data_IF_894653309633
#
_entry.id   IF_894653309633
#
_cell.length_a   1.000
_cell.length_b   1.000
_cell.length_c   1.000
_cell.angle_alpha   90.00
_cell.angle_beta   90.00
_cell.angle_gamma   90.00
#
_symmetry.space_group_name_H-M   'P 1'
#
loop_
_entity.id
_entity.type
_entity.pdbx_description
1 polymer ?
#
# COMPACT_ATOMS: atom_id res chain seq x y z
N UNK A 1 -45.41 16.28 -25.87
CA UNK A 1 -44.07 16.97 -26.75
C UNK A 1 -43.14 15.26 -26.73
N UNK A 2 -43.72 14.74 -27.71
CA UNK A 2 -42.94 13.31 -27.97
C UNK A 2 -41.36 13.49 -28.11
N UNK A 3 -40.90 13.41 -27.41
CA UNK A 3 -39.04 13.28 -27.51
C UNK A 3 -38.96 11.98 -28.55
N UNK A 4 -38.32 12.33 -29.46
CA UNK A 4 -38.20 11.37 -30.41
C UNK A 4 -37.26 10.09 -30.44
N UNK A 5 -37.55 8.56 -30.27
CA UNK A 5 -37.12 7.87 -29.61
C UNK A 5 -35.43 7.86 -30.18
N UNK A 6 -35.09 8.53 -31.13
CA UNK A 6 -33.42 8.61 -31.62
C UNK A 6 -32.62 9.42 -30.12
N UNK A 7 -33.24 10.44 -29.76
CA UNK A 7 -32.65 11.11 -28.78
C UNK A 7 -32.51 10.20 -27.30
N UNK A 8 -33.42 9.55 -27.00
CA UNK A 8 -33.48 8.50 -25.96
C UNK A 8 -32.12 7.17 -26.26
N UNK A 9 -31.91 6.91 -27.42
CA UNK A 9 -30.82 5.87 -27.78
C UNK A 9 -29.60 6.76 -27.85
N UNK A 10 -29.66 7.66 -28.47
CA UNK A 10 -28.59 8.78 -27.79
C UNK A 10 -28.02 8.47 -26.05
N UNK A 11 -28.82 8.98 -25.61
CA UNK A 11 -28.36 9.49 -24.21
C UNK A 11 -28.43 8.08 -23.24
N UNK A 12 -28.93 7.07 -23.94
CA UNK A 12 -28.60 5.46 -23.54
C UNK A 12 -27.30 5.16 -23.41
N UNK A 13 -26.57 5.74 -24.98
CA UNK A 13 -25.34 5.22 -25.54
C UNK A 13 -24.42 6.37 -24.71
N UNK A 14 -24.51 7.35 -24.07
CA UNK A 14 -23.69 8.32 -23.80
C UNK A 14 -23.72 7.76 -22.18
N UNK A 15 -24.42 7.57 -21.56
CA UNK A 15 -24.88 6.79 -20.19
C UNK A 15 -23.64 5.56 -19.99
N UNK A 16 -24.14 5.12 -20.82
CA UNK A 16 -23.13 3.71 -21.29
C UNK A 16 -22.16 3.52 -21.18
N UNK A 17 -21.71 4.66 -21.80
CA UNK A 17 -19.98 4.89 -22.56
C UNK A 17 -19.53 5.76 -21.08
N UNK A 18 -19.81 6.67 -20.20
CA UNK A 18 -19.64 6.74 -18.94
C UNK A 18 -19.25 6.11 -18.08
N UNK A 19 -20.50 5.01 -17.86
CA UNK A 19 -20.12 4.20 -16.83
C UNK A 19 -19.20 2.84 -17.04
N UNK A 20 -18.73 2.60 -18.30
CA UNK A 20 -17.58 2.19 -18.50
C UNK A 20 -16.30 2.63 -18.35
N UNK A 21 -16.39 3.91 -17.89
CA UNK A 21 -14.63 4.76 -17.91
C UNK A 21 -14.69 4.71 -16.39
N UNK A 22 -15.31 3.65 -15.38
CA UNK A 22 -15.03 3.66 -14.31
C UNK A 22 -14.15 2.58 -13.99
N UNK A 23 -13.09 2.53 -13.44
CA UNK A 23 -12.26 1.91 -12.83
C UNK A 23 -12.01 2.01 -11.16
N UNK A 24 -12.55 1.64 -10.57
CA UNK A 24 -12.60 1.80 -8.93
C UNK A 24 -11.64 0.48 -8.56
N UNK A 25 -10.79 1.15 -8.43
CA UNK A 25 -9.82 0.24 -7.29
C UNK A 25 -10.28 0.31 -5.72
N UNK A 26 -10.96 -0.89 -5.12
CA UNK A 26 -11.68 -1.20 -3.76
C UNK A 26 -10.11 -2.25 -3.34
N UNK A 27 -9.37 -0.98 -2.25
CA UNK A 27 -8.20 -1.51 -1.63
C UNK A 27 -9.69 -2.34 0.01
N UNK A 28 -9.94 -3.58 -0.26
CA UNK A 28 -10.00 -4.22 0.84
C UNK A 28 -9.55 -4.75 2.26
N UNK A 29 -9.70 -3.99 3.66
CA UNK A 29 -8.36 -3.91 4.43
C UNK A 29 -7.30 -3.43 4.61
N UNK A 30 -6.62 -2.87 5.63
CA UNK A 30 -5.74 -2.12 6.02
C UNK A 30 -4.42 -2.90 4.63
N UNK A 31 -3.54 -1.57 3.85
CA UNK A 31 -2.45 -1.90 3.17
C UNK A 31 -1.50 -0.81 3.64
N UNK A 32 -0.06 -1.08 3.34
CA UNK A 32 0.70 0.22 3.23
C UNK A 32 0.73 0.72 1.66
N UNK A 33 0.20 2.56 1.53
CA UNK A 33 -0.08 3.10 0.55
C UNK A 33 1.21 2.71 -0.22
N UNK A 34 1.72 3.54 -0.93
CA UNK A 34 2.60 3.72 -2.00
C UNK A 34 4.08 4.42 -0.79
N UNK A 35 5.15 3.25 -0.96
CA UNK A 35 6.07 4.33 -0.10
C UNK A 35 7.03 4.69 -0.89
N UNK A 36 6.63 6.46 -0.38
CA UNK A 36 7.88 6.84 -1.03
C UNK A 36 9.81 7.29 -0.41
N UNK A 37 9.74 7.36 -1.91
CA UNK A 37 11.28 7.05 -1.45
C UNK A 37 12.10 8.23 -1.42
N UNK A 38 13.04 8.23 -0.75
CA UNK A 38 13.33 9.65 -0.03
C UNK A 38 15.53 8.71 -0.30
N UNK A 39 16.15 9.03 -1.20
CA UNK A 39 17.48 9.12 -1.49
C UNK A 39 18.52 10.38 0.00
N UNK A 40 18.63 9.27 0.83
CA UNK A 40 19.59 9.81 2.09
C UNK A 40 21.17 10.89 1.85
N UNK A 41 22.07 9.77 0.64
CA UNK A 41 23.26 9.84 0.05
C UNK A 41 23.60 8.75 -1.26
N UNK A 42 24.40 9.18 -2.01
CA UNK A 42 24.74 8.77 -3.06
C UNK A 42 24.37 8.38 -4.15
N UNK A 43 24.92 8.41 -5.33
CA UNK A 43 24.33 8.69 -6.86
C UNK A 43 24.99 7.71 -7.58
N UNK A 44 25.07 6.09 -6.86
CA UNK A 44 25.19 4.67 -7.52
C UNK A 44 24.34 4.67 -8.26
N UNK A 45 24.44 3.30 -9.61
CA UNK A 45 23.68 2.93 -10.57
C UNK A 45 22.53 1.76 -9.38
N UNK A 46 23.04 1.74 -7.98
CA UNK A 46 22.34 0.58 -7.41
C UNK A 46 21.54 1.28 -6.09
N UNK A 47 21.07 0.85 -5.61
CA UNK A 47 20.04 1.37 -4.09
C UNK A 47 20.32 0.40 -3.04
N UNK A 48 20.67 0.83 -2.26
CA UNK A 48 21.07 0.25 -0.47
C UNK A 48 19.76 0.83 0.28
N UNK A 49 18.75 0.08 0.06
CA UNK A 49 17.69 0.61 1.32
C UNK A 49 17.74 0.25 2.72
N UNK A 50 17.82 1.30 2.94
CA UNK A 50 17.61 1.83 4.79
C UNK A 50 16.45 1.09 5.36
N UNK A 51 15.95 -0.07 6.43
CA UNK A 51 14.70 0.12 7.13
C UNK A 51 14.97 0.26 8.42
N UNK A 52 14.23 1.17 9.41
CA UNK A 52 14.33 1.09 10.60
C UNK A 52 13.33 0.63 11.50
N UNK A 53 13.92 0.06 12.30
CA UNK A 53 13.15 -0.79 13.42
C UNK A 53 13.82 -0.07 14.86
N UNK A 54 12.09 0.96 14.98
CA UNK A 54 12.25 1.65 16.70
C UNK A 54 11.01 0.83 17.23
N UNK A 55 11.69 0.62 18.44
CA UNK A 55 10.94 0.12 19.63
C UNK A 55 10.09 -1.14 20.01
N UNK A 56 9.34 -1.36 20.49
CA UNK A 56 8.58 -2.87 20.65
C UNK A 56 8.38 -3.69 19.47
N UNK A 57 9.08 -4.58 19.21
CA UNK A 57 8.24 -5.91 18.08
C UNK A 57 7.17 -5.98 18.53
N UNK A 58 5.70 -5.85 17.70
CA UNK A 58 4.80 -6.40 17.95
C UNK A 58 3.99 -6.42 16.88
N UNK A 59 3.34 -7.96 16.65
CA UNK A 59 2.46 -7.82 15.87
C UNK A 59 0.90 -7.35 16.15
N UNK A 60 0.45 -6.33 17.12
CA UNK A 60 -0.45 -6.33 17.50
C UNK A 60 -1.06 -5.19 16.11
N UNK A 61 -2.73 -5.41 15.95
CA UNK A 61 -3.56 -4.52 14.94
C UNK A 61 -3.88 -3.54 15.71
N UNK A 62 -4.30 -2.52 15.30
CA UNK A 62 -4.89 -1.72 15.59
C UNK A 62 -6.44 -1.88 14.93
N UNK A 63 -7.38 -2.07 16.11
CA UNK A 63 -8.77 -1.77 15.62
C UNK A 63 -9.41 -1.09 16.10
N UNK A 64 -10.79 -0.32 15.02
CA UNK A 64 -11.34 0.29 15.58
C UNK A 64 -12.82 -0.16 16.56
N UNK A 65 -13.68 0.68 17.36
CA UNK A 65 -14.43 -0.09 17.85
C UNK A 65 -15.47 -0.25 16.95
N UNK A 66 -15.36 -0.62 16.03
CA UNK A 66 -16.60 -1.17 14.77
C UNK A 66 -15.84 -2.77 14.88
N UNK A 67 -14.32 -3.39 14.82
CA UNK A 67 -13.32 -4.04 14.57
C UNK A 67 -12.73 -4.63 13.57
N UNK A 68 -13.29 -3.30 12.65
CA UNK A 68 -12.35 -2.92 12.10
C UNK A 68 -10.73 -2.29 11.75
N UNK A 69 -9.94 -3.27 11.30
CA UNK A 69 -8.55 -3.19 11.55
C UNK A 69 -8.37 -2.18 10.81
N UNK A 70 -7.13 -0.65 11.60
CA UNK A 70 -6.81 0.36 10.72
C UNK A 70 -5.57 0.52 10.48
N UNK A 71 -4.69 -0.51 11.23
CA UNK A 71 -3.22 -0.18 10.87
C UNK A 71 -2.78 -1.72 10.57
N UNK A 72 -1.76 -1.86 9.76
CA UNK A 72 -0.67 -3.08 9.90
C UNK A 72 -0.29 -2.54 10.85
N UNK A 73 0.11 -3.66 11.70
CA UNK A 73 1.45 -3.75 12.68
C UNK A 73 2.27 -3.53 12.16
N UNK A 74 3.84 -3.82 13.11
CA UNK A 74 4.82 -3.26 12.81
C UNK A 74 5.85 -4.99 11.96
N UNK A 75 5.58 -5.83 12.31
CA UNK A 75 5.86 -7.23 11.32
C UNK A 75 5.09 -6.91 10.05
N UNK A 76 3.75 -6.61 9.76
CA UNK A 76 3.08 -6.99 8.26
C UNK A 76 3.93 -5.69 7.75
N UNK A 77 3.77 -4.31 8.43
CA UNK A 77 4.48 -3.06 7.32
C UNK A 77 6.09 -3.54 7.09
N UNK A 78 6.76 -3.94 7.84
CA UNK A 78 8.40 -4.49 7.80
C UNK A 78 8.07 -5.69 6.07
N UNK A 79 7.02 -6.68 6.76
CA UNK A 79 6.67 -7.73 5.69
C UNK A 79 6.72 -6.88 4.71
N UNK A 80 5.58 -6.28 4.35
CA UNK A 80 5.52 -5.51 2.81
C UNK A 80 6.56 -4.39 2.11
N UNK A 81 7.06 -3.82 3.18
CA UNK A 81 8.23 -3.20 2.56
C UNK A 81 9.02 -4.47 1.61
N UNK A 82 9.66 -5.07 2.50
CA UNK A 82 10.65 -6.30 2.35
C UNK A 82 9.94 -7.26 0.85
N UNK A 83 8.83 -7.17 0.70
CA UNK A 83 7.68 -7.48 -0.62
C UNK A 83 7.75 -6.86 -1.65
N UNK A 84 7.87 -5.55 -1.38
CA UNK A 84 8.06 -4.57 -2.64
C UNK A 84 9.44 -4.22 -2.66
N UNK A 85 10.69 -4.36 -2.00
CA UNK A 85 11.85 -4.28 -2.20
C UNK A 85 12.87 -5.48 -2.84
N UNK A 86 11.50 -6.51 -2.70
CA UNK A 86 12.21 -7.89 -3.51
C UNK A 86 11.79 -7.67 -5.28
N UNK A 87 10.42 -7.00 -5.66
CA UNK A 87 10.33 -6.54 -6.76
C UNK A 87 11.22 -5.73 -7.07
N UNK A 88 12.01 -4.87 -6.96
CA UNK A 88 12.54 -3.90 -7.10
C UNK A 88 14.30 -3.74 -7.39
N UNK A 89 14.62 -4.35 -8.93
CA UNK A 89 15.80 -4.71 -9.21
C UNK A 89 17.02 -3.84 -8.78
N UNK A 90 16.59 -2.84 -8.60
CA UNK A 90 17.75 -1.36 -8.30
C UNK A 90 18.47 -1.58 -7.01
N UNK A 91 17.57 -1.99 -5.61
CA UNK A 91 17.66 -2.64 -4.28
C UNK A 91 18.74 -3.86 -4.74
N UNK A 92 20.23 -3.34 -3.88
CA UNK A 92 21.33 -4.15 -4.01
C UNK A 92 21.76 -5.00 -2.58
N UNK A 93 20.88 -4.26 -2.08
CA UNK A 93 21.22 -4.36 -0.66
C UNK A 93 19.94 -3.33 0.41
N UNK A 94 19.85 -4.51 1.62
CA UNK A 94 19.53 -4.04 2.74
C UNK A 94 19.95 -3.33 3.77
N UNK A 95 19.97 -2.48 4.38
CA UNK A 95 20.73 -1.87 5.77
C UNK A 95 19.66 -2.10 6.55
N UNK A 96 19.68 -2.68 7.54
CA UNK A 96 18.32 -2.63 8.70
C UNK A 96 19.14 -2.53 9.96
N UNK A 97 18.08 -1.21 10.18
CA UNK A 97 19.06 -0.37 11.70
C UNK A 97 18.04 -0.54 12.31
N UNK A 98 18.37 -1.25 13.46
CA UNK A 98 17.37 -1.64 14.75
C UNK A 98 17.80 -1.28 16.25
N UNK A 99 16.78 -0.15 16.38
CA UNK A 99 17.04 -0.14 18.51
C UNK A 99 15.46 -0.24 18.66
N UNK A 100 15.68 -1.43 19.43
CA UNK A 100 14.50 -2.47 19.69
C UNK A 100 15.17 -3.30 21.37
N UNK A 101 14.38 -3.17 22.30
CA UNK A 101 14.48 -3.75 23.07
C UNK A 101 14.13 -5.38 23.01
N UNK A 102 13.27 -5.62 22.03
CA UNK A 102 12.80 -6.90 21.92
C UNK A 102 10.96 -6.81 21.35
N UNK A 103 10.85 -7.94 21.80
CA UNK A 103 8.96 -7.94 21.52
C UNK A 103 8.98 -9.50 21.95
N UNK A 104 7.36 -10.58 21.03
CA UNK A 104 7.31 -10.92 21.29
C UNK A 104 8.15 -12.33 20.40
N UNK A 105 8.33 -13.91 21.77
CA UNK A 105 9.04 -14.16 20.53
C UNK A 105 8.59 -14.75 18.74
N UNK A 106 7.20 -14.62 18.62
CA UNK A 106 6.47 -15.06 17.50
C UNK A 106 6.45 -13.67 16.48
N UNK A 107 7.11 -12.37 16.59
CA UNK A 107 6.93 -11.14 16.07
C UNK A 107 8.81 -10.92 15.54
N UNK A 108 9.26 -11.94 15.90
CA UNK A 108 10.96 -11.89 15.93
C UNK A 108 11.44 -12.61 14.63
#
# INVERSE_FOLDING_TARGET
MKIPEFIKHILVLHLAVFLSSACATIQLGPSLGPLEETVLDGEGPGKILLVDIQGIINNQKDHTFTGATTALGMVEGIREIIAKADKDEDIKALLIKINSPGGTVTAS
#
